data_IF_411660804688
#
_entry.id   IF_411660804688
#
_cell.length_a   1.000
_cell.length_b   1.000
_cell.length_c   1.000
_cell.angle_alpha   90.00
_cell.angle_beta   90.00
_cell.angle_gamma   90.00
#
_symmetry.space_group_name_H-M   'P 1'
#
loop_
_entity.id
_entity.type
_entity.pdbx_description
1 polymer ?
#
# COMPACT_ATOMS: atom_id res chain seq x y z
N UNK A 1 13.35 -24.02 -9.96
CA UNK A 1 12.97 -23.39 -8.25
C UNK A 1 13.54 -21.51 -8.73
N UNK A 2 14.64 -21.30 -9.33
CA UNK A 2 15.21 -20.05 -9.69
C UNK A 2 14.36 -19.84 -10.83
N UNK A 3 13.84 -19.97 -11.18
CA UNK A 3 12.78 -19.21 -12.64
C UNK A 3 11.62 -18.83 -12.17
N UNK A 4 10.92 -19.45 -11.02
CA UNK A 4 9.57 -19.18 -10.88
C UNK A 4 10.28 -18.04 -9.58
N UNK A 5 11.17 -17.54 -8.87
CA UNK A 5 11.47 -16.17 -8.86
C UNK A 5 12.23 -15.19 -9.37
N UNK A 6 12.76 -16.05 -10.35
CA UNK A 6 12.97 -14.49 -11.67
C UNK A 6 11.85 -13.84 -12.12
N UNK A 7 10.55 -14.65 -12.09
CA UNK A 7 9.45 -14.65 -12.78
C UNK A 7 8.44 -13.29 -11.67
N UNK A 8 8.67 -13.84 -10.73
CA UNK A 8 8.34 -12.92 -9.29
C UNK A 8 8.80 -11.88 -9.21
N UNK A 9 10.39 -11.42 -9.47
CA UNK A 9 11.04 -10.55 -8.95
C UNK A 9 10.34 -9.81 -10.59
N UNK A 10 10.65 -10.09 -11.49
CA UNK A 10 10.35 -9.35 -13.01
C UNK A 10 8.63 -8.66 -12.64
N UNK A 11 8.00 -9.88 -12.10
CA UNK A 11 6.37 -9.11 -11.81
C UNK A 11 6.65 -8.07 -10.94
N UNK A 12 6.82 -8.47 -9.54
CA UNK A 12 7.35 -6.80 -8.44
C UNK A 12 7.92 -5.75 -9.62
N UNK A 13 9.13 -5.96 -10.38
CA UNK A 13 9.76 -4.69 -10.52
C UNK A 13 8.79 -3.84 -11.77
N UNK A 14 7.60 -4.58 -12.39
CA UNK A 14 7.34 -3.94 -13.17
C UNK A 14 5.85 -3.58 -12.65
N UNK A 15 5.89 -3.64 -11.27
CA UNK A 15 4.62 -2.34 -10.48
C UNK A 15 5.35 -1.20 -10.15
N UNK A 16 3.81 -0.49 -10.57
CA UNK A 16 4.13 1.29 -9.94
C UNK A 16 4.08 1.14 -8.48
N UNK A 17 5.40 0.93 -7.80
CA UNK A 17 6.37 1.34 -6.40
C UNK A 17 5.81 2.59 -5.97
N UNK A 18 5.66 3.95 -7.11
CA UNK A 18 5.66 5.16 -6.50
C UNK A 18 3.82 5.18 -5.61
N UNK A 19 3.05 4.37 -6.94
CA UNK A 19 1.55 4.26 -6.14
C UNK A 19 1.39 3.24 -5.29
N UNK A 20 2.29 2.18 -5.24
CA UNK A 20 2.22 1.03 -3.64
C UNK A 20 2.58 2.29 -2.32
N UNK A 21 3.69 2.69 -2.65
CA UNK A 21 3.96 3.18 -1.32
C UNK A 21 3.11 4.72 -0.77
N UNK A 22 3.30 5.53 -1.96
CA UNK A 22 1.44 6.42 -1.36
C UNK A 22 0.84 5.68 -1.09
N UNK A 23 -0.29 4.85 -1.29
CA UNK A 23 -0.88 4.44 -1.16
C UNK A 23 -0.81 3.57 0.14
N UNK A 24 0.04 2.69 0.57
CA UNK A 24 0.41 2.35 1.99
C UNK A 24 0.61 3.61 3.23
N UNK A 25 1.18 4.54 2.71
CA UNK A 25 1.73 6.01 3.56
C UNK A 25 -0.23 6.46 4.06
N UNK A 26 -1.31 6.58 2.53
CA UNK A 26 -2.57 7.36 2.90
C UNK A 26 -3.37 5.97 4.24
N UNK A 27 -3.16 4.71 3.44
CA UNK A 27 -4.06 3.34 4.56
C UNK A 27 -3.33 3.77 5.71
N UNK A 28 -2.00 3.70 5.87
CA UNK A 28 -1.56 4.02 7.36
C UNK A 28 -1.85 5.43 7.97
N UNK A 29 -1.89 6.53 7.52
CA UNK A 29 -2.59 7.66 7.96
C UNK A 29 -3.55 7.67 8.33
N UNK A 30 -5.07 7.04 7.32
CA UNK A 30 -6.34 6.82 7.92
C UNK A 30 -6.03 5.90 8.85
N UNK A 31 -5.55 4.89 9.35
CA UNK A 31 -5.90 4.10 10.17
C UNK A 31 -5.28 4.23 11.63
N UNK A 32 -4.83 5.74 12.16
CA UNK A 32 -4.46 6.33 12.99
C UNK A 32 -6.11 6.81 13.54
N UNK A 33 -6.00 6.08 15.23
CA UNK A 33 -6.97 6.56 16.14
C UNK A 33 -7.75 7.70 15.60
N UNK A 34 -6.81 8.99 15.63
CA UNK A 34 -7.23 10.42 15.63
C UNK A 34 -7.95 10.30 14.41
N UNK A 35 -7.51 9.91 13.02
CA UNK A 35 -8.22 10.30 11.97
C UNK A 35 -9.68 9.21 11.71
N UNK A 36 -9.48 8.09 12.04
CA UNK A 36 -10.58 6.85 12.34
C UNK A 36 -11.98 7.35 12.98
N UNK A 37 -11.46 8.57 14.54
CA UNK A 37 -12.54 9.63 15.11
C UNK A 37 -13.20 10.06 14.28
N UNK A 38 -12.25 11.29 13.61
CA UNK A 38 -12.70 11.63 12.97
C UNK A 38 -13.72 11.93 12.01
N UNK A 39 -13.48 10.97 11.32
CA UNK A 39 -14.02 10.27 10.17
C UNK A 39 -15.17 9.42 10.64
N UNK A 40 -15.42 8.78 11.70
CA UNK A 40 -16.58 8.22 12.60
C UNK A 40 -17.24 9.57 12.91
N UNK A 41 -16.93 10.78 13.60
CA UNK A 41 -17.72 11.78 14.01
C UNK A 41 -18.11 12.36 12.82
N UNK A 42 -17.90 12.78 11.63
CA UNK A 42 -17.85 13.37 9.94
C UNK A 42 -19.19 12.45 9.23
N UNK A 43 -18.84 10.93 9.32
CA UNK A 43 -19.92 10.14 8.89
C UNK A 43 -21.03 9.09 9.39
N UNK A 44 -20.67 9.53 10.96
CA UNK A 44 -21.84 8.65 11.59
C UNK A 44 -21.63 7.32 11.78
N UNK A 45 -20.83 6.75 11.18
CA UNK A 45 -20.67 5.03 10.84
C UNK A 45 -19.67 4.62 11.13
N UNK A 46 -19.26 3.64 12.23
CA UNK A 46 -18.64 3.19 12.34
C UNK A 46 -18.19 2.19 11.30
N UNK A 47 -17.04 1.84 10.69
CA UNK A 47 -16.48 1.48 9.56
C UNK A 47 -15.36 0.54 9.96
N UNK A 48 -15.50 -0.47 9.91
CA UNK A 48 -14.34 -1.52 9.98
C UNK A 48 -12.88 -1.20 9.37
N UNK A 49 -12.21 -1.08 10.25
CA UNK A 49 -10.73 -0.23 9.24
C UNK A 49 -10.14 -1.28 7.89
N UNK A 50 -10.84 -2.74 7.57
CA UNK A 50 -10.55 -3.43 6.37
C UNK A 50 -11.28 -2.75 5.14
N UNK A 51 -12.90 -2.00 5.39
CA UNK A 51 -13.84 -1.06 4.18
C UNK A 51 -13.00 0.16 4.15
N UNK A 52 -12.08 0.64 5.00
CA UNK A 52 -11.59 1.96 4.86
C UNK A 52 -10.90 1.73 3.98
N UNK A 53 -9.78 1.32 3.82
CA UNK A 53 -8.33 0.62 3.36
C UNK A 53 -9.16 0.80 2.10
N UNK A 54 -10.13 -0.17 1.84
CA UNK A 54 -10.57 -0.59 0.21
C UNK A 54 -10.98 0.80 -0.32
N UNK A 55 -11.88 1.51 0.12
CA UNK A 55 -13.00 2.90 -0.37
C UNK A 55 -11.75 3.77 -0.19
N UNK A 56 -10.58 4.07 0.42
CA UNK A 56 -9.75 4.64 0.38
C UNK A 56 -8.59 4.67 -1.19
N UNK A 57 -8.32 2.93 -1.10
CA UNK A 57 -7.94 2.37 -2.26
C UNK A 57 -8.57 2.44 -3.64
N UNK A 58 -9.66 2.67 -3.51
CA UNK A 58 -10.67 2.51 -4.85
C UNK A 58 -10.97 4.48 -5.57
N UNK A 59 -10.99 5.44 -4.31
CA UNK A 59 -10.92 6.77 -4.69
C UNK A 59 -9.74 7.06 -4.97
N UNK A 60 -8.35 6.59 -4.41
CA UNK A 60 -6.88 6.98 -4.84
C UNK A 60 -6.91 6.54 -6.11
N UNK A 61 -7.12 5.09 -6.45
CA UNK A 61 -7.10 4.68 -7.70
C UNK A 61 -7.43 5.22 -8.88
N UNK A 62 -8.62 5.75 -8.58
CA UNK A 62 -9.54 6.56 -9.70
C UNK A 62 -8.56 7.99 -9.72
N UNK A 63 -8.58 9.06 -8.48
CA UNK A 63 -7.61 9.90 -8.91
C UNK A 63 -6.46 9.97 -9.26
N UNK A 64 -5.30 8.80 -9.42
CA UNK A 64 -4.55 8.65 -10.06
C UNK A 64 -4.52 8.48 -11.33
N UNK A 65 -5.61 7.34 -12.04
CA UNK A 65 -6.38 7.28 -12.88
C UNK A 65 -6.53 8.45 -14.08
N UNK A 66 -7.43 9.28 -13.48
CA UNK A 66 -7.92 10.77 -13.93
C UNK A 66 -6.60 12.08 -13.93
N UNK A 67 -5.53 11.90 -13.31
CA UNK A 67 -4.36 12.83 -13.11
C UNK A 67 -3.55 12.47 -14.33
N UNK A 68 -3.12 10.61 -14.38
CA UNK A 68 -2.08 10.46 -15.47
C UNK A 68 -2.50 10.41 -16.81
N UNK A 69 -3.58 10.38 -17.50
CA UNK A 69 -4.66 10.57 -18.45
C UNK A 69 -4.04 9.53 -19.58
N UNK A 70 -3.79 8.39 -18.75
CA UNK A 70 -3.09 7.01 -19.36
C UNK A 70 -4.04 5.94 -20.24
N UNK A 71 -2.77 5.63 -21.36
CA UNK A 71 -3.28 4.22 -22.34
C UNK A 71 -3.59 3.41 -21.00
N UNK A 72 -4.76 2.38 -22.03
CA UNK A 72 -5.26 1.13 -21.34
C UNK A 72 -4.15 0.40 -20.88
N UNK A 73 -3.28 0.32 -21.27
CA UNK A 73 -1.88 -0.44 -21.15
C UNK A 73 -1.34 -0.17 -19.67
N UNK A 74 -1.35 1.11 -19.40
CA UNK A 74 -1.20 1.21 -18.36
C UNK A 74 -2.18 1.21 -16.78
N UNK A 75 -3.54 0.95 -17.54
CA UNK A 75 -4.27 0.56 -16.09
C UNK A 75 -4.17 -0.65 -15.39
N UNK A 76 -4.12 -1.54 -16.26
CA UNK A 76 -4.02 -3.08 -15.95
C UNK A 76 -2.63 -3.13 -14.80
N UNK A 77 -1.71 -2.47 -15.15
CA UNK A 77 -0.38 -2.45 -14.41
C UNK A 77 -0.61 -1.72 -12.76
N UNK A 78 -1.23 -0.22 -13.11
CA UNK A 78 -2.49 0.23 -11.74
C UNK A 78 -3.34 -0.49 -11.23
N UNK A 79 -3.84 -1.15 -11.55
CA UNK A 79 -4.71 -2.22 -11.19
C UNK A 79 -4.39 -3.58 -10.07
N UNK A 80 -3.13 -4.26 -10.95
CA UNK A 80 -2.10 -4.88 -10.40
C UNK A 80 -1.62 -4.53 -9.01
N UNK A 81 -1.06 -3.49 -9.32
CA UNK A 81 -0.62 -2.67 -8.16
C UNK A 81 -1.58 -2.08 -7.13
N UNK A 82 -2.45 -1.72 -7.48
CA UNK A 82 -3.57 -1.24 -6.32
C UNK A 82 -4.03 -2.93 -5.55
N UNK A 83 -3.88 -3.82 -6.10
CA UNK A 83 -4.40 -5.38 -5.37
C UNK A 83 -3.59 -5.78 -4.66
N UNK A 84 -2.35 -5.57 -5.22
CA UNK A 84 -0.83 -5.89 -4.89
C UNK A 84 -0.64 -5.43 -3.61
N UNK A 85 -0.81 -3.94 -3.62
CA UNK A 85 -0.40 -2.91 -2.23
C UNK A 85 -1.90 -3.30 -1.11
N UNK A 86 -3.29 -3.37 -1.67
CA UNK A 86 -4.22 -3.54 -0.68
C UNK A 86 -3.68 -5.04 0.15
N UNK A 87 -3.44 -6.13 -0.70
CA UNK A 87 -2.94 -7.33 0.14
C UNK A 87 -2.02 -7.32 1.21
N UNK A 88 -1.02 -6.58 0.36
CA UNK A 88 0.59 -6.58 0.92
C UNK A 88 0.76 -4.96 1.89
N UNK A 89 0.10 -3.54 2.17
CA UNK A 89 0.36 -2.54 2.89
C UNK A 89 0.31 -3.10 3.77
N UNK A 90 0.39 -4.00 4.95
CA UNK A 90 0.22 -4.20 6.54
C UNK A 90 1.72 -5.04 6.49
N UNK A 91 2.08 -6.08 5.94
CA UNK A 91 3.10 -6.34 5.30
C UNK A 91 4.53 -5.64 4.85
N UNK A 92 4.06 -4.73 3.56
CA UNK A 92 5.19 -3.43 3.09
C UNK A 92 5.78 -3.01 4.76
N UNK A 93 4.36 -2.00 5.23
CA UNK A 93 4.57 -1.04 6.21
C UNK A 93 5.28 -1.78 7.54
N UNK A 94 5.06 -3.19 7.94
CA UNK A 94 5.91 -3.66 8.87
C UNK A 94 7.36 -4.09 8.37
N UNK A 95 8.02 -4.10 7.35
CA UNK A 95 8.80 -4.59 6.91
C UNK A 95 9.81 -3.16 6.61
N UNK A 96 9.15 -2.47 6.10
CA UNK A 96 9.57 -1.06 5.88
C UNK A 96 10.07 -0.33 7.64
N UNK A 97 9.23 -0.57 8.57
CA UNK A 97 9.22 0.17 9.63
C UNK A 97 10.32 -0.43 10.68
N UNK A 98 10.08 -1.97 10.47
CA UNK A 98 11.43 -2.71 10.74
C UNK A 98 12.27 -2.33 10.10
N UNK A 99 13.18 -2.04 9.09
CA UNK A 99 13.82 -2.05 8.68
C UNK A 99 14.91 -0.33 9.03
N UNK A 100 13.61 0.50 9.39
CA UNK A 100 13.97 2.06 9.52
C UNK A 100 14.26 2.01 11.12
N UNK A 101 13.33 1.54 11.80
CA UNK A 101 12.82 1.62 13.53
C UNK A 101 13.77 -0.02 13.92
N UNK A 102 14.70 -1.04 13.31
CA UNK A 102 15.63 -1.36 14.03
C UNK A 102 16.67 -0.38 14.47
N UNK A 103 17.12 0.24 15.34
CA UNK A 103 18.36 -0.02 15.43
C UNK A 103 19.49 -1.06 15.21
N UNK A 104 20.06 -1.49 14.19
CA UNK A 104 21.29 -2.06 14.36
C UNK A 104 21.36 -2.97 15.67
N UNK A 105 21.01 -3.55 16.45
CA UNK A 105 21.02 -4.32 17.32
C UNK A 105 22.73 -4.85 17.10
N UNK A 106 24.09 -4.16 17.35
CA UNK A 106 24.87 -4.72 17.43
C UNK A 106 25.07 -6.01 17.27
N UNK A 107 25.36 -7.10 16.26
CA UNK A 107 26.16 -7.75 16.31
C UNK A 107 27.08 -8.04 17.62
N UNK A 108 26.92 -7.72 18.47
CA UNK A 108 27.92 -8.64 19.56
C UNK A 108 27.83 -10.03 20.26
N UNK A 109 28.09 -11.15 19.23
CA UNK A 109 28.39 -12.69 19.78
C UNK A 109 29.77 -12.71 19.11
N UNK A 110 30.98 -13.07 19.03
CA UNK A 110 31.65 -13.44 20.46
C UNK A 110 32.99 -13.14 19.89
#
# INVERSE_FOLDING_TARGET
MTDILKHLVHYLSSLDWAYIFTFIIIAFGLNQKPVTDWLADFTGIKIKTRYRVLIVGILYGIIVYFIRDTMLHKIEMLLQSFVFALVFHKLILESVLNRLFKPEKEDKRE
#
